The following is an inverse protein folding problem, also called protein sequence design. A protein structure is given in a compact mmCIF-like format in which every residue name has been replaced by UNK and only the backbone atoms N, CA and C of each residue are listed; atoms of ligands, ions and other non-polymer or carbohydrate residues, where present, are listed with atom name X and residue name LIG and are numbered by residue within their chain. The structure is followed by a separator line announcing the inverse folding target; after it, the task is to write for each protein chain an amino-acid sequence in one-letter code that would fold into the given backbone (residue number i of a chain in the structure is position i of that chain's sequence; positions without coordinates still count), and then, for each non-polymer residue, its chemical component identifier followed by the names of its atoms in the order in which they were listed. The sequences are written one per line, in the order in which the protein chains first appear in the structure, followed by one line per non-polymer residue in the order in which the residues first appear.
data_IF_930510964505
#
_entry.id   IF_930510964505
#
_cell.length_a   1.000
_cell.length_b   1.000
_cell.length_c   1.000
_cell.angle_alpha   90.00
_cell.angle_beta   90.00
_cell.angle_gamma   90.00
#
_symmetry.space_group_name_H-M   'P 1'
#
loop_
_entity.id
_entity.type
_entity.pdbx_description
1 polymer ?
#
# COMPACT_ATOMS: atom_id res chain seq x y z
N UNK A 1 7.22 48.97 -46.28
CA UNK A 1 6.68 47.62 -46.84
C UNK A 1 7.83 46.55 -45.73
N UNK A 2 7.56 45.91 -45.41
CA UNK A 2 8.06 45.17 -44.24
C UNK A 2 7.46 43.90 -44.48
N UNK A 3 8.22 43.11 -45.67
CA UNK A 3 7.61 41.35 -45.41
C UNK A 3 8.72 40.80 -44.48
N UNK A 4 7.50 40.41 -43.54
CA UNK A 4 7.76 39.15 -42.32
C UNK A 4 7.82 37.41 -43.31
N UNK A 5 8.95 37.45 -43.61
CA UNK A 5 9.06 35.57 -44.07
C UNK A 5 8.60 34.88 -43.39
N UNK A 6 7.29 34.28 -43.46
CA UNK A 6 7.01 33.04 -42.60
C UNK A 6 7.84 31.85 -41.50
N UNK A 7 7.44 32.46 -40.59
CA UNK A 7 7.68 31.37 -39.40
C UNK A 7 8.01 29.97 -39.81
N UNK A 8 8.93 29.20 -40.06
CA UNK A 8 8.84 28.01 -40.32
C UNK A 8 8.44 27.04 -39.04
N UNK A 9 7.54 26.32 -39.05
CA UNK A 9 7.32 24.92 -38.11
C UNK A 9 8.28 24.20 -38.22
N UNK A 10 9.29 24.02 -37.32
CA UNK A 10 10.35 22.89 -37.01
C UNK A 10 9.57 22.10 -36.74
N UNK A 11 9.47 21.10 -37.63
CA UNK A 11 8.99 19.50 -37.36
C UNK A 11 9.53 19.00 -35.87
N UNK A 12 8.86 19.23 -34.74
CA UNK A 12 9.37 18.20 -33.70
C UNK A 12 9.38 16.99 -33.97
N UNK A 13 10.54 16.05 -34.72
CA UNK A 13 10.28 15.09 -34.83
C UNK A 13 11.54 14.55 -33.54
N UNK A 14 10.88 13.79 -32.67
CA UNK A 14 11.07 12.30 -32.30
C UNK A 14 10.41 12.35 -31.12
N UNK A 15 9.42 11.42 -31.26
CA UNK A 15 9.09 10.92 -29.66
C UNK A 15 9.57 10.47 -29.33
N UNK A 16 10.01 10.14 -28.34
CA UNK A 16 11.25 9.36 -27.09
C UNK A 16 10.39 7.95 -27.56
N UNK A 17 11.50 6.99 -27.78
CA UNK A 17 11.05 5.45 -28.23
C UNK A 17 10.91 5.14 -26.36
N UNK A 18 9.66 5.23 -26.00
CA UNK A 18 9.17 4.79 -24.13
C UNK A 18 9.60 3.21 -24.72
N UNK A 19 10.73 3.09 -24.26
CA UNK A 19 11.41 1.64 -24.05
C UNK A 19 10.58 0.49 -22.97
N UNK A 20 10.06 -0.25 -23.44
CA UNK A 20 8.84 -1.00 -22.76
C UNK A 20 9.63 -1.92 -21.76
N UNK A 21 10.43 -1.40 -20.68
CA UNK A 21 10.72 -1.83 -19.95
C UNK A 21 9.73 -1.76 -18.62
N UNK A 22 8.48 -0.93 -18.55
CA UNK A 22 7.55 -1.05 -18.06
C UNK A 22 6.78 -2.26 -17.10
N UNK A 23 7.14 -3.35 -17.72
CA UNK A 23 6.94 -4.78 -17.50
C UNK A 23 8.12 -5.57 -16.66
N UNK A 24 8.28 -4.70 -15.78
CA UNK A 24 9.21 -5.59 -14.86
C UNK A 24 8.12 -6.40 -13.93
N UNK A 25 8.62 -7.69 -13.56
CA UNK A 25 7.89 -8.69 -13.20
C UNK A 25 6.93 -8.37 -11.72
N UNK A 26 5.93 -7.80 -12.20
CA UNK A 26 5.34 -8.00 -10.79
C UNK A 26 4.78 -9.26 -9.99
N UNK A 27 5.85 -9.53 -9.75
CA UNK A 27 5.68 -10.89 -8.53
C UNK A 27 4.88 -10.44 -7.30
N UNK A 28 3.62 -11.14 -7.62
CA UNK A 28 2.49 -10.85 -6.46
C UNK A 28 3.59 -11.34 -5.59
N UNK A 29 3.77 -10.37 -4.73
CA UNK A 29 4.02 -10.55 -3.40
C UNK A 29 2.99 -11.12 -2.82
N UNK A 30 2.88 -12.73 -2.58
CA UNK A 30 1.62 -13.35 -1.86
C UNK A 30 2.33 -13.19 -0.46
N UNK A 31 1.64 -12.48 -0.13
CA UNK A 31 1.36 -11.60 1.41
C UNK A 31 0.64 -12.67 2.23
N UNK A 32 1.87 -13.25 3.17
CA UNK A 32 1.35 -14.69 3.38
C UNK A 32 0.52 -14.30 5.00
N UNK A 33 -0.61 -15.10 5.55
CA UNK A 33 -1.00 -14.52 6.28
C UNK A 33 0.21 -13.99 7.62
N UNK A 34 0.95 -14.87 7.87
CA UNK A 34 2.05 -14.65 8.71
C UNK A 34 2.53 -13.02 8.40
N UNK A 35 2.86 -12.97 7.53
CA UNK A 35 3.36 -11.01 7.27
C UNK A 35 2.22 -10.28 7.66
N UNK A 36 1.33 -10.61 7.27
CA UNK A 36 0.10 -9.96 7.29
C UNK A 36 0.02 -9.85 9.62
N UNK A 37 0.37 -10.98 9.91
CA UNK A 37 0.22 -11.00 11.83
C UNK A 37 1.40 -9.73 12.43
N UNK A 38 2.50 -10.54 11.54
CA UNK A 38 3.55 -9.88 12.09
C UNK A 38 3.95 -8.70 11.86
N UNK A 39 3.14 -8.00 10.27
CA UNK A 39 3.12 -6.05 10.46
C UNK A 39 1.90 -5.94 11.46
N UNK A 40 0.87 -6.57 11.53
CA UNK A 40 -0.03 -6.20 12.58
C UNK A 40 0.12 -5.57 13.84
N UNK A 41 1.11 -6.85 14.35
CA UNK A 41 1.87 -6.56 15.82
C UNK A 41 3.03 -5.31 15.52
N UNK A 42 3.48 -5.01 14.40
CA UNK A 42 4.43 -3.76 14.30
C UNK A 42 3.48 -2.25 14.55
N UNK A 43 2.29 -2.59 14.26
CA UNK A 43 1.39 -1.46 13.56
C UNK A 43 0.57 -1.39 15.31
N UNK A 44 0.24 -1.99 16.04
CA UNK A 44 -0.44 -2.45 17.50
C UNK A 44 0.85 -1.68 18.40
N UNK A 45 1.76 -2.10 18.08
CA UNK A 45 3.13 -1.64 19.26
C UNK A 45 3.30 -0.11 19.00
N UNK A 46 3.36 0.16 17.77
CA UNK A 46 4.07 1.47 17.30
C UNK A 46 3.05 2.74 17.90
N UNK A 47 1.63 2.06 17.43
CA UNK A 47 0.50 2.96 18.08
C UNK A 47 0.00 3.13 19.34
N UNK A 48 0.84 2.12 19.80
CA UNK A 48 0.98 2.15 21.32
C UNK A 48 1.86 3.07 21.91
N UNK A 49 3.05 2.83 21.57
CA UNK A 49 4.15 3.63 21.63
C UNK A 49 3.90 5.00 21.32
N UNK A 50 3.34 5.45 20.17
CA UNK A 50 2.48 7.00 20.14
C UNK A 50 2.06 7.37 21.28
N UNK A 51 0.73 6.47 21.63
CA UNK A 51 -0.29 6.88 22.21
C UNK A 51 1.19 6.85 24.31
N UNK A 52 1.77 6.64 24.29
CA UNK A 52 2.38 6.12 25.38
C UNK A 52 3.21 7.64 25.24
N UNK A 53 3.95 8.15 23.98
CA UNK A 53 4.77 9.26 24.43
C UNK A 53 3.62 10.52 24.41
N UNK A 54 3.00 10.73 23.89
CA UNK A 54 1.81 11.59 24.09
C UNK A 54 1.16 11.50 25.16
N UNK A 55 1.10 10.68 26.00
CA UNK A 55 0.55 11.00 27.06
C UNK A 55 1.67 11.11 28.16
N UNK A 56 2.56 11.03 27.68
CA UNK A 56 4.14 11.40 28.50
C UNK A 56 4.51 13.26 28.18
N UNK A 57 3.26 13.36 27.54
CA UNK A 57 3.63 14.86 27.35
C UNK A 57 5.14 15.16 26.18
N UNK A 58 5.04 14.57 25.43
CA UNK A 58 6.21 14.24 24.64
C UNK A 58 5.14 15.28 23.16
N UNK A 59 5.73 16.26 22.26
CA UNK A 59 5.60 16.87 21.21
C UNK A 59 4.94 15.55 19.99
N UNK A 60 4.10 14.61 20.28
CA UNK A 60 3.70 14.10 18.97
C UNK A 60 2.14 14.97 19.04
N UNK A 61 2.26 15.25 17.63
CA UNK A 61 1.03 16.03 16.66
C UNK A 61 -0.38 14.62 17.53
N UNK A 62 -1.38 15.19 18.34
CA UNK A 62 -2.94 14.17 18.13
C UNK A 62 -3.13 13.24 17.07
N UNK A 63 -2.62 14.10 16.08
CA UNK A 63 -3.45 13.43 14.82
C UNK A 63 -2.40 12.17 14.49
N UNK A 64 -1.19 12.40 14.65
CA UNK A 64 -0.16 11.22 14.49
C UNK A 64 -0.67 9.86 15.17
N UNK A 65 -1.01 9.99 16.15
CA UNK A 65 -1.55 9.03 17.35
C UNK A 65 -2.96 8.37 16.73
N UNK A 66 -3.75 9.17 16.45
CA UNK A 66 -5.09 8.81 15.82
C UNK A 66 -5.13 8.30 14.66
N UNK A 67 -4.10 8.53 13.35
CA UNK A 67 -4.21 7.88 12.62
C UNK A 67 -3.08 6.61 13.05
N UNK A 68 -2.64 6.15 13.49
CA UNK A 68 -1.79 4.93 14.09
C UNK A 68 -2.74 4.53 14.72
N UNK A 69 -3.57 4.69 15.27
CA UNK A 69 -4.22 3.52 15.86
C UNK A 69 -5.35 3.41 14.69
N UNK A 70 -5.92 4.11 13.99
CA UNK A 70 -6.98 4.00 12.98
C UNK A 70 -6.28 2.83 12.18
N UNK A 71 -5.09 3.55 11.79
CA UNK A 71 -4.28 1.98 10.41
C UNK A 71 -4.17 0.81 11.16
N UNK A 72 -3.85 0.73 12.65
CA UNK A 72 -3.76 -1.18 13.29
C UNK A 72 -5.30 -1.11 13.33
N UNK A 73 -5.99 -0.70 13.33
CA UNK A 73 -7.81 -1.20 13.31
C UNK A 73 -7.85 -1.86 12.36
N UNK A 74 -7.53 -0.71 11.26
CA UNK A 74 -7.84 -1.06 9.78
C UNK A 74 -7.12 -2.42 9.53
N UNK A 75 -6.07 -2.37 9.92
CA UNK A 75 -5.12 -3.68 9.56
C UNK A 75 -5.85 -4.59 9.70
N UNK A 76 -6.20 -4.76 11.15
CA UNK A 76 -6.62 -5.86 12.34
C UNK A 76 -7.91 -6.73 11.39
N UNK A 77 -8.62 -5.97 11.08
CA UNK A 77 -9.65 -6.31 10.62
C UNK A 77 -9.52 -7.08 9.07
N UNK A 78 -8.60 -6.36 8.32
CA UNK A 78 -8.23 -6.85 6.90
C UNK A 78 -7.47 -8.41 7.65
N UNK A 79 -6.92 -8.59 8.75
CA UNK A 79 -6.24 -9.55 8.79
C UNK A 79 -7.16 -11.06 9.44
N UNK A 80 -8.19 -10.19 9.79
CA UNK A 80 -9.33 -11.10 10.53
C UNK A 80 -10.39 -11.48 8.92
N UNK A 81 -10.37 -10.79 8.24
CA UNK A 81 -11.38 -11.65 6.94
C UNK A 81 -10.24 -12.33 6.14
N UNK A 82 -8.74 -12.17 6.42
CA UNK A 82 -8.04 -13.15 5.20
C UNK A 82 -8.06 -14.27 6.46
N UNK A 83 -7.93 -14.04 7.76
CA UNK A 83 -8.09 -15.62 8.76
C UNK A 83 -9.36 -16.24 8.09
N UNK A 84 -10.54 -15.48 8.11
CA UNK A 84 -11.95 -15.86 7.81
C UNK A 84 -11.67 -17.01 6.35
N UNK A 85 -11.37 -16.35 5.29
CA UNK A 85 -11.34 -16.61 4.10
C UNK A 85 -10.56 -17.53 3.81
N UNK A 86 -9.53 -17.93 4.92
CA UNK A 86 -8.01 -19.05 4.71
C UNK A 86 -9.22 -20.24 5.08
N UNK A 87 -10.02 -19.77 6.33
CA UNK A 87 -10.54 -21.30 7.15
C UNK A 87 -11.24 -21.81 6.46
N UNK A 88 -12.43 -20.49 5.69
CA UNK A 88 -13.10 -20.93 4.65
C UNK A 88 -13.01 -22.27 3.63
N UNK A 89 -11.83 -21.50 3.19
CA UNK A 89 -11.34 -22.43 1.23
C UNK A 89 -10.39 -23.78 2.25
N UNK A 90 -10.33 -23.89 3.59
CA UNK A 90 -9.83 -25.35 3.73
C UNK A 90 -10.89 -26.13 4.07
N UNK A 91 -12.15 -25.29 4.73
CA UNK A 91 -12.85 -25.93 4.89
C UNK A 91 -13.60 -26.44 3.42
N UNK A 92 -13.68 -26.11 2.59
CA UNK A 92 -14.15 -26.34 1.41
C UNK A 92 -13.50 -27.34 0.86
N UNK A 93 -12.19 -27.43 0.93
CA UNK A 93 -11.56 -28.54 0.19
C UNK A 93 -11.93 -29.69 1.10
N UNK A 94 -11.68 -29.97 1.84
CA UNK A 94 -12.12 -30.93 2.93
C UNK A 94 -13.76 -31.33 2.84
N UNK A 95 -14.27 -30.43 2.36
CA UNK A 95 -15.63 -31.15 2.15
C UNK A 95 -15.98 -32.05 0.60
N UNK A 96 -15.13 -31.32 -0.53
CA UNK A 96 -14.70 -31.76 -2.10
C UNK A 96 -14.24 -33.10 -1.87
N UNK A 97 -13.26 -33.63 -0.86
CA UNK A 97 -12.77 -35.21 -0.89
C UNK A 97 -13.69 -36.00 -0.07
N UNK A 98 -15.08 -35.85 0.02
CA UNK A 98 -15.84 -37.10 1.27
C UNK A 98 -16.94 -37.14 -0.11
#
# INVERSE_FOLDING_TARGET
MYNLEPISLDKVSSFPNLKSSFVSSIEPKQLSFLDILNRNDTLYKDATDKVMKYAAGENIPVHDVMVAMENAKLSFQFAVQVRNKLVESYQEITRMQI
#
